data_IF_891079327091
#
_entry.id   IF_891079327091
#
_cell.length_a   1.000
_cell.length_b   1.000
_cell.length_c   1.000
_cell.angle_alpha   90.00
_cell.angle_beta   90.00
_cell.angle_gamma   90.00
#
_symmetry.space_group_name_H-M   'P 1'
#
loop_
_entity.id
_entity.type
_entity.pdbx_description
1 polymer ?
#
# COMPACT_ATOMS: atom_id res chain seq x y z
N UNK A 1 -7.08 10.24 -9.82
CA UNK A 1 -6.85 8.71 -10.70
C UNK A 1 -8.26 8.02 -9.89
N UNK A 2 -8.76 7.43 -10.99
CA UNK A 2 -9.53 6.54 -10.35
C UNK A 2 -9.05 5.24 -10.71
N UNK A 3 -9.21 4.03 -10.06
CA UNK A 3 -8.75 2.59 -10.45
C UNK A 3 -8.34 2.25 -11.76
N UNK A 4 -6.79 2.03 -12.00
CA UNK A 4 -7.26 2.07 -13.65
C UNK A 4 -6.64 0.31 -13.67
N UNK A 5 -7.10 -0.33 -14.57
CA UNK A 5 -7.31 -1.71 -14.66
C UNK A 5 -5.52 -1.94 -14.23
N UNK A 6 -5.48 -3.79 -13.96
CA UNK A 6 -4.35 -4.18 -13.73
C UNK A 6 -3.37 -4.07 -14.96
N UNK A 7 -2.35 -3.22 -14.45
CA UNK A 7 -1.26 -3.28 -15.18
C UNK A 7 -0.25 -4.61 -15.08
N UNK A 8 -0.31 -5.63 -16.42
CA UNK A 8 0.12 -6.15 -16.73
C UNK A 8 1.76 -6.41 -16.74
N UNK A 9 2.47 -7.12 -15.72
CA UNK A 9 3.98 -7.60 -16.00
C UNK A 9 4.21 -6.63 -15.48
N UNK A 10 4.03 -5.20 -14.46
CA UNK A 10 4.83 -4.54 -13.97
C UNK A 10 6.03 -5.00 -13.16
N UNK A 11 6.29 -5.74 -12.49
CA UNK A 11 7.39 -6.69 -11.52
C UNK A 11 7.61 -7.73 -12.78
N UNK A 12 6.99 -8.27 -13.48
CA UNK A 12 7.58 -9.86 -14.13
C UNK A 12 9.15 -9.99 -13.77
N UNK A 13 9.77 -9.00 -14.27
CA UNK A 13 11.41 -9.10 -14.57
C UNK A 13 12.05 -9.18 -13.28
N UNK A 14 11.38 -9.02 -11.79
CA UNK A 14 11.70 -8.60 -10.52
C UNK A 14 11.43 -9.29 -9.64
N UNK A 15 10.21 -10.44 -10.13
CA UNK A 15 9.88 -11.48 -9.10
C UNK A 15 10.57 -12.06 -8.25
N UNK A 16 11.80 -12.65 -8.65
CA UNK A 16 12.70 -13.62 -7.98
C UNK A 16 13.52 -12.87 -7.05
N UNK A 17 13.59 -11.01 -7.07
CA UNK A 17 14.30 -10.38 -6.61
C UNK A 17 13.38 -10.12 -5.11
N UNK A 18 11.97 -9.67 -5.62
CA UNK A 18 10.92 -9.76 -4.59
C UNK A 18 10.76 -10.53 -3.76
N UNK A 19 10.61 -11.87 -4.35
CA UNK A 19 10.58 -13.06 -3.19
C UNK A 19 11.92 -13.07 -2.34
N UNK A 20 12.90 -12.84 -2.88
CA UNK A 20 14.54 -13.07 -2.18
C UNK A 20 13.89 -11.55 -0.82
N UNK A 21 13.91 -10.66 -1.68
CA UNK A 21 13.75 -9.64 -0.20
C UNK A 21 12.35 -9.80 0.93
N UNK A 22 11.58 -10.12 0.23
CA UNK A 22 10.66 -10.81 1.38
C UNK A 22 11.06 -12.48 2.33
N UNK A 23 11.41 -13.07 1.66
CA UNK A 23 12.26 -14.09 2.22
C UNK A 23 13.66 -13.55 3.33
N UNK A 24 14.22 -12.27 3.26
CA UNK A 24 15.18 -11.71 3.98
C UNK A 24 14.57 -10.84 5.06
N UNK A 25 13.56 -10.32 4.53
CA UNK A 25 12.58 -9.67 5.40
C UNK A 25 11.62 -10.34 6.61
N UNK A 26 11.75 -11.37 6.41
CA UNK A 26 10.96 -12.52 7.20
C UNK A 26 11.92 -12.61 8.39
N UNK A 27 13.00 -13.34 7.69
CA UNK A 27 14.39 -13.62 8.43
C UNK A 27 14.86 -12.44 9.54
N UNK A 28 14.80 -11.47 9.23
CA UNK A 28 14.99 -9.97 9.77
C UNK A 28 13.91 -9.17 10.06
N UNK A 29 13.15 -8.83 10.37
CA UNK A 29 12.09 -8.26 10.29
C UNK A 29 12.00 -6.65 10.75
N UNK A 30 11.80 -6.23 9.98
CA UNK A 30 12.08 -4.07 10.19
C UNK A 30 11.35 -3.90 11.73
N UNK A 31 11.14 -2.50 11.58
CA UNK A 31 10.82 -1.89 13.26
C UNK A 31 9.40 -1.87 12.88
N UNK A 32 8.85 -1.62 11.94
CA UNK A 32 6.88 -2.08 11.62
C UNK A 32 6.69 -3.15 11.33
N UNK A 33 7.14 -4.37 11.94
CA UNK A 33 6.73 -5.70 11.54
C UNK A 33 5.59 -5.98 12.48
N UNK A 34 4.64 -6.72 11.88
CA UNK A 34 3.61 -7.32 12.91
C UNK A 34 3.05 -8.48 11.87
N UNK A 35 2.67 -9.80 12.92
CA UNK A 35 2.22 -10.82 13.02
C UNK A 35 0.96 -11.79 13.19
N UNK A 36 -0.22 -11.75 13.08
CA UNK A 36 -1.47 -11.62 13.29
C UNK A 36 -1.68 -13.28 13.18
N UNK A 37 -2.09 -14.22 14.42
CA UNK A 37 -2.35 -15.25 14.01
C UNK A 37 -3.89 -14.95 15.20
N UNK A 38 -4.80 -15.27 14.15
CA UNK A 38 -6.38 -15.76 15.10
C UNK A 38 -6.65 -16.78 15.75
N UNK A 39 -6.89 -17.11 17.10
CA UNK A 39 -7.38 -18.02 17.81
C UNK A 39 -7.87 -19.55 17.05
N UNK A 40 -7.13 -20.78 17.10
CA UNK A 40 -7.47 -21.60 16.44
C UNK A 40 -7.17 -21.69 14.92
N UNK A 41 -6.66 -21.46 14.50
CA UNK A 41 -6.00 -21.12 12.83
C UNK A 41 -4.35 -21.79 12.91
N UNK A 42 -4.39 -22.09 11.94
CA UNK A 42 -2.72 -22.54 11.44
C UNK A 42 -2.30 -21.42 10.20
N UNK A 43 -2.87 -20.55 10.21
CA UNK A 43 -2.41 -19.67 9.02
C UNK A 43 -2.20 -17.85 9.68
N UNK A 44 -1.25 -17.13 9.31
CA UNK A 44 -1.05 -16.40 9.65
C UNK A 44 -0.91 -14.91 8.76
N UNK A 45 -0.98 -13.98 9.23
CA UNK A 45 -1.21 -12.79 8.11
C UNK A 45 0.21 -11.82 8.87
N UNK A 46 1.62 -11.42 8.10
CA UNK A 46 2.10 -10.96 8.54
C UNK A 46 2.34 -10.01 7.45
N UNK A 47 2.79 -8.43 8.06
CA UNK A 47 3.03 -7.43 7.26
C UNK A 47 4.32 -6.64 7.70
N UNK A 48 4.86 -5.58 7.67
CA UNK A 48 5.55 -5.06 7.11
C UNK A 48 6.25 -4.21 6.23
N UNK A 49 6.46 -2.57 6.79
CA UNK A 49 6.55 -1.92 5.98
C UNK A 49 7.76 -0.89 6.09
N UNK A 50 8.27 -0.46 4.88
CA UNK A 50 9.73 0.80 4.98
C UNK A 50 10.92 0.18 4.97
N UNK A 51 10.91 -0.93 4.26
CA UNK A 51 12.03 -1.62 4.09
C UNK A 51 13.14 -1.71 2.77
N UNK A 52 12.52 -0.98 2.21
CA UNK A 52 13.38 -0.74 1.00
C UNK A 52 14.72 -0.39 0.51
N UNK A 53 15.35 0.75 1.94
CA UNK A 53 16.45 0.88 2.24
C UNK A 53 17.40 0.22 2.34
N UNK A 54 16.76 -0.71 3.60
CA UNK A 54 17.56 -1.83 4.20
C UNK A 54 17.39 -3.22 3.30
N UNK A 55 16.93 -3.39 2.53
CA UNK A 55 16.60 -4.50 1.70
C UNK A 55 17.20 -4.31 0.35
N UNK A 56 18.26 -4.71 -0.45
CA UNK A 56 18.88 -4.47 -1.84
C UNK A 56 18.19 -5.31 -2.62
N UNK A 57 17.24 -6.05 -2.45
CA UNK A 57 16.64 -6.81 -4.16
C UNK A 57 14.99 -5.10 -4.11
N UNK A 58 14.81 -4.82 -3.02
CA UNK A 58 13.60 -3.81 -2.59
C UNK A 58 14.19 -2.34 -2.96
N UNK A 59 15.18 -2.26 -2.73
CA UNK A 59 15.99 -1.10 -3.67
C UNK A 59 15.97 -1.08 -5.13
N UNK A 60 16.63 -2.57 -5.35
CA UNK A 60 16.77 -2.67 -6.60
C UNK A 60 15.61 -2.66 -7.55
N UNK A 61 14.34 -3.26 -7.31
CA UNK A 61 13.34 -3.11 -7.89
C UNK A 61 12.85 -1.70 -8.10
N UNK A 62 12.72 -1.19 -6.72
CA UNK A 62 12.31 0.33 -6.65
C UNK A 62 13.27 1.32 -7.85
N UNK A 63 14.13 0.97 -7.64
CA UNK A 63 15.31 1.93 -8.65
C UNK A 63 15.44 1.62 -10.14
N UNK A 64 15.05 0.29 -10.63
CA UNK A 64 15.34 -0.38 -11.56
C UNK A 64 13.97 -0.68 -12.23
N UNK A 65 12.63 -0.92 -11.93
CA UNK A 65 11.77 -1.01 -12.54
C UNK A 65 10.98 -0.04 -13.35
N UNK A 66 10.23 -0.47 -14.17
CA UNK A 66 9.42 0.70 -14.65
C UNK A 66 8.81 1.33 -14.14
N UNK A 67 8.57 0.91 -12.66
CA UNK A 67 6.78 1.76 -11.50
C UNK A 67 7.02 2.90 -11.48
N UNK A 68 8.09 3.48 -11.62
CA UNK A 68 8.40 5.11 -11.40
C UNK A 68 7.61 5.71 -12.84
N UNK A 69 8.17 5.21 -13.59
CA UNK A 69 8.01 5.95 -15.20
C UNK A 69 6.58 6.09 -15.18
N UNK A 70 6.23 4.35 -15.06
CA UNK A 70 4.28 4.63 -14.95
C UNK A 70 3.76 5.05 -14.10
N UNK A 71 3.64 5.14 -12.86
CA UNK A 71 3.46 6.13 -11.72
C UNK A 71 3.40 7.64 -12.68
N UNK A 72 4.97 8.06 -12.64
CA UNK A 72 4.61 9.26 -13.43
C UNK A 72 3.48 9.76 -14.30
N UNK A 73 3.39 8.80 -15.42
CA UNK A 73 2.27 8.99 -16.30
C UNK A 73 0.85 8.58 -16.19
N UNK A 74 0.77 7.88 -14.94
CA UNK A 74 -0.64 8.00 -14.28
C UNK A 74 -0.95 9.10 -13.38
N UNK A 75 -0.26 9.44 -12.83
CA UNK A 75 0.14 10.69 -11.94
C UNK A 75 0.06 11.79 -12.81
N UNK A 76 0.29 12.18 -13.99
CA UNK A 76 1.00 13.10 -15.00
C UNK A 76 2.13 14.20 -14.25
N UNK A 77 2.54 13.29 -13.05
CA UNK A 77 3.86 14.42 -12.97
C UNK A 77 4.92 14.14 -13.55
N UNK A 78 5.92 15.34 -13.32
CA UNK A 78 6.82 15.41 -14.04
C UNK A 78 8.19 14.87 -13.24
N UNK A 79 7.89 14.39 -12.12
CA UNK A 79 8.83 13.94 -10.63
C UNK A 79 8.22 12.81 -9.93
N UNK A 80 8.74 11.89 -9.25
CA UNK A 80 7.85 10.79 -8.58
C UNK A 80 9.52 10.41 -7.31
N UNK A 81 8.97 10.86 -6.36
CA UNK A 81 9.46 10.32 -5.12
C UNK A 81 8.66 8.76 -4.45
N UNK A 82 9.47 8.02 -4.01
CA UNK A 82 9.14 6.98 -3.26
C UNK A 82 8.54 7.50 -1.64
N UNK A 83 7.43 7.29 -1.46
CA UNK A 83 7.33 7.38 0.21
C UNK A 83 7.40 5.93 1.08
N UNK A 84 6.78 4.74 0.73
CA UNK A 84 7.41 3.49 1.15
C UNK A 84 6.87 2.24 0.60
N UNK A 85 7.51 1.18 1.15
CA UNK A 85 7.12 -0.11 0.84
C UNK A 85 6.31 -1.14 1.30
N UNK A 86 5.21 -1.75 1.47
CA UNK A 86 4.61 -2.47 2.41
C UNK A 86 4.64 -3.55 1.80
N UNK A 87 4.90 -4.64 2.89
CA UNK A 87 5.18 -6.48 2.53
C UNK A 87 3.76 -6.79 3.00
N UNK A 88 2.89 -7.58 2.51
CA UNK A 88 1.97 -8.50 3.16
C UNK A 88 1.76 -9.97 2.96
N UNK A 89 2.09 -10.53 3.54
CA UNK A 89 1.58 -12.48 3.21
C UNK A 89 0.50 -12.88 4.10
N UNK A 90 0.08 -13.47 3.23
CA UNK A 90 -0.69 -14.41 4.47
C UNK A 90 -0.51 -16.14 4.15
N UNK A 91 -0.22 -16.30 4.99
CA UNK A 91 -0.30 -17.79 4.94
C UNK A 91 -1.51 -18.77 4.71
N UNK A 92 -1.70 -20.03 4.35
CA UNK A 92 -2.34 -20.89 4.05
C UNK A 92 -3.45 -21.03 5.32
N UNK A 93 -4.55 -21.17 5.28
CA UNK A 93 -5.87 -21.00 6.09
C UNK A 93 -5.70 -19.98 7.25
N UNK A 94 -5.30 -18.62 7.25
CA UNK A 94 -5.98 -17.58 7.79
C UNK A 94 -7.00 -16.74 7.41
N UNK A 95 -8.04 -16.55 8.35
CA UNK A 95 -9.24 -16.38 8.01
C UNK A 95 -8.66 -14.37 8.03
N UNK A 96 -7.97 -13.85 8.33
CA UNK A 96 -7.75 -12.48 8.77
C UNK A 96 -7.65 -11.96 7.77
N UNK A 97 -8.23 -10.77 7.46
CA UNK A 97 -8.29 -10.20 6.18
C UNK A 97 -7.48 -9.07 6.68
N UNK A 98 -7.42 -8.07 5.51
CA UNK A 98 -6.84 -6.42 5.13
C UNK A 98 -7.93 -5.77 4.84
N UNK A 99 -8.19 -5.05 6.17
CA UNK A 99 -9.50 -4.46 6.74
C UNK A 99 -9.90 -3.25 5.30
N UNK A 100 -11.10 -3.35 5.03
CA UNK A 100 -11.47 -2.03 4.39
C UNK A 100 -10.71 -0.81 4.78
N UNK A 101 -10.11 0.12 4.30
CA UNK A 101 -9.47 1.23 4.12
C UNK A 101 -8.84 2.34 2.99
N UNK A 102 -8.36 3.00 3.59
CA UNK A 102 -8.21 4.23 2.52
C UNK A 102 -6.38 4.40 3.04
N UNK A 103 -5.47 4.81 2.35
CA UNK A 103 -4.32 4.69 2.78
C UNK A 103 -4.22 5.94 3.16
N UNK A 104 -4.99 7.52 2.78
CA UNK A 104 -4.55 8.61 2.54
C UNK A 104 -4.48 8.72 3.91
N UNK A 105 -5.74 8.57 4.91
CA UNK A 105 -5.84 9.33 6.40
C UNK A 105 -4.80 9.06 7.39
N UNK A 106 -4.35 7.71 7.05
CA UNK A 106 -3.31 7.19 7.57
C UNK A 106 -1.87 8.28 7.43
N UNK A 107 -1.14 8.68 6.17
CA UNK A 107 -0.18 9.12 5.84
C UNK A 107 -0.45 10.82 6.31
N UNK A 108 0.94 11.62 6.30
CA UNK A 108 1.08 12.57 6.48
C UNK A 108 1.41 13.12 5.32
N UNK A 109 0.80 12.66 4.06
CA UNK A 109 1.11 12.93 2.49
C UNK A 109 -0.32 13.75 2.01
N UNK A 110 -0.47 14.72 1.71
CA UNK A 110 -1.83 15.04 0.68
C UNK A 110 -1.38 15.67 -0.59
N UNK A 111 -2.02 15.35 -1.63
CA UNK A 111 -1.99 16.09 -2.84
C UNK A 111 -2.95 14.63 -3.56
N UNK A 112 -3.22 14.95 -4.91
CA UNK A 112 -3.51 14.29 -6.06
C UNK A 112 -2.67 13.19 -6.66
N UNK A 113 -1.58 13.46 -7.10
CA UNK A 113 -0.86 13.18 -7.38
C UNK A 113 -0.12 12.03 -6.95
N UNK A 114 -0.30 10.83 -5.89
CA UNK A 114 -0.41 10.04 -5.72
C UNK A 114 -1.02 8.77 -5.99
N UNK A 115 0.28 7.31 -6.15
CA UNK A 115 -0.28 6.06 -6.51
C UNK A 115 0.20 4.81 -5.53
N UNK A 116 -0.40 3.83 -5.15
CA UNK A 116 0.02 2.42 -4.77
C UNK A 116 -0.13 1.43 -5.80
N UNK A 117 0.97 0.81 -5.63
CA UNK A 117 0.94 -0.48 -7.09
C UNK A 117 0.91 -1.47 -6.09
N UNK A 118 -0.05 -2.23 -5.86
CA UNK A 118 0.00 -3.35 -5.28
C UNK A 118 0.15 -4.80 -6.17
N UNK A 119 1.06 -5.08 -5.98
CA UNK A 119 1.53 -6.70 -6.71
C UNK A 119 1.51 -8.21 -6.25
N UNK A 120 1.02 -9.29 -6.33
CA UNK A 120 0.95 -10.00 -6.00
C UNK A 120 2.50 -10.98 -6.35
N UNK A 121 2.80 -11.42 -5.56
CA UNK A 121 4.63 -12.11 -5.97
C UNK A 121 3.89 -13.80 -6.27
N UNK A 122 2.65 -14.08 -6.41
CA UNK A 122 2.19 -15.95 -6.06
C UNK A 122 0.89 -15.52 -6.68
N UNK A 123 0.49 -16.50 -7.68
CA UNK A 123 -0.50 -16.36 -8.69
C UNK A 123 -1.94 -16.33 -7.48
N UNK A 124 -2.61 -15.37 -7.95
CA UNK A 124 -3.69 -14.83 -6.66
C UNK A 124 -5.01 -14.62 -7.66
N UNK A 125 -6.01 -15.53 -6.94
CA UNK A 125 -7.63 -15.32 -7.56
C UNK A 125 -8.12 -15.67 -6.36
N UNK A 126 -8.48 -15.78 -5.11
CA UNK A 126 -9.89 -15.60 -4.27
C UNK A 126 -9.05 -14.34 -3.19
N UNK A 127 -7.72 -14.28 -3.14
CA UNK A 127 -6.85 -13.46 -2.08
C UNK A 127 -6.41 -12.49 -2.71
N UNK A 128 -7.02 -11.83 -3.79
CA UNK A 128 -6.73 -10.70 -4.74
C UNK A 128 -6.60 -9.32 -3.97
N UNK A 129 -6.34 -8.37 -4.19
CA UNK A 129 -6.96 -6.61 -3.64
C UNK A 129 -8.23 -6.76 -4.23
N UNK A 130 -8.90 -5.88 -3.28
CA UNK A 130 -10.75 -5.78 -3.76
C UNK A 130 -10.69 -4.07 -3.52
N UNK A 131 -11.09 -3.61 -4.29
CA UNK A 131 -10.97 -1.91 -4.82
C UNK A 131 -12.38 -1.25 -4.61
N UNK A 132 -12.67 -0.07 -3.87
CA UNK A 132 -14.13 0.16 -4.64
C UNK A 132 -13.91 1.18 -5.14
N UNK A 133 -14.76 1.26 -6.53
CA UNK A 133 -14.72 1.99 -7.31
C UNK A 133 -15.09 3.59 -6.89
N UNK A 134 -14.64 4.47 -7.71
CA UNK A 134 -14.99 5.96 -7.63
C UNK A 134 -14.71 6.24 -5.73
N UNK A 135 -14.43 5.29 -5.07
CA UNK A 135 -14.06 6.00 -3.61
C UNK A 135 -13.20 6.87 -3.34
N UNK A 136 -12.25 7.43 -3.90
CA UNK A 136 -10.94 8.42 -3.94
C UNK A 136 -11.67 9.47 -4.46
N UNK A 137 -12.90 9.69 -3.92
CA UNK A 137 -13.98 10.96 -5.06
C UNK A 137 -14.83 11.45 -3.79
N UNK A 138 -14.83 10.40 -2.86
CA UNK A 138 -15.61 10.63 -1.45
C UNK A 138 -15.50 12.21 -0.82
N UNK A 139 -16.18 12.89 -0.73
CA UNK A 139 -16.08 14.08 0.39
C UNK A 139 -15.39 14.55 1.70
N UNK A 140 -15.41 13.07 2.30
CA UNK A 140 -14.76 12.88 3.42
C UNK A 140 -14.11 11.33 3.27
N UNK A 141 -12.59 11.66 3.55
CA UNK A 141 -12.05 10.28 4.34
C UNK A 141 -12.49 8.93 4.83
N UNK A 142 -12.08 8.01 4.75
CA UNK A 142 -13.01 7.13 5.49
C UNK A 142 -11.94 7.36 7.02
N UNK A 143 -12.50 6.91 7.92
CA UNK A 143 -11.99 6.92 9.77
C UNK A 143 -10.70 5.57 9.41
N UNK A 144 -9.66 5.96 9.48
CA UNK A 144 -8.56 5.04 9.84
C UNK A 144 -8.80 4.05 10.72
N UNK A 145 -8.50 2.71 11.05
CA UNK A 145 -8.98 1.76 12.27
C UNK A 145 -7.21 1.29 12.32
N UNK A 146 -6.80 0.85 14.01
CA UNK A 146 -5.81 -0.14 14.17
C UNK A 146 -6.21 -1.60 13.86
N UNK A 147 -5.46 -2.32 12.88
CA UNK A 147 -6.24 -3.42 12.27
C UNK A 147 -6.11 -4.71 13.14
N UNK A 148 -5.05 -4.51 14.34
CA UNK A 148 -5.10 -5.54 15.44
C UNK A 148 -6.49 -4.95 16.75
N UNK A 149 -6.44 -4.02 17.14
CA UNK A 149 -7.21 -3.62 18.20
C UNK A 149 -8.48 -3.38 17.58
N UNK A 150 -8.92 -3.07 16.53
CA UNK A 150 -9.69 -2.71 15.81
C UNK A 150 -10.55 -2.12 16.33
N UNK A 151 -9.72 -0.62 17.06
CA UNK A 151 -10.76 1.00 17.04
C UNK A 151 -10.34 1.59 16.65
N UNK A 152 -10.45 3.19 16.37
CA UNK A 152 -10.28 4.36 16.05
C UNK A 152 -8.41 4.94 15.95
N UNK A 153 -8.23 5.24 14.76
CA UNK A 153 -7.07 5.18 14.82
C UNK A 153 -6.60 6.83 15.25
N UNK A 154 -7.05 7.79 15.26
CA UNK A 154 -7.65 9.20 15.88
C UNK A 154 -8.59 9.18 16.59
N UNK A 155 -8.25 10.32 17.63
CA UNK A 155 -9.22 10.70 18.62
C UNK A 155 -10.50 11.02 18.37
N UNK A 156 -10.52 12.07 17.79
CA UNK A 156 -12.13 12.99 16.65
C UNK A 156 -12.18 11.82 15.42
N UNK A 157 -13.12 11.76 15.49
CA UNK A 157 -14.00 10.98 14.34
C UNK A 157 -15.03 12.24 13.58
N UNK A 158 -14.55 13.15 13.80
CA UNK A 158 -16.17 14.07 13.22
C UNK A 158 -16.00 14.65 11.32
N UNK A 159 -14.63 14.15 11.16
CA UNK A 159 -13.98 14.73 9.73
C UNK A 159 -13.80 13.11 8.79
N UNK A 160 -14.50 12.09 9.27
CA UNK A 160 -14.34 11.16 8.82
C UNK A 160 -15.82 10.54 8.53
N UNK A 161 -15.68 9.35 7.31
CA UNK A 161 -16.83 8.47 7.28
C UNK A 161 -16.72 7.57 8.06
N UNK A 162 -17.74 6.31 8.95
CA UNK A 162 -17.52 5.47 9.23
C UNK A 162 -16.83 4.07 8.60
N UNK A 163 -16.26 2.95 8.79
CA UNK A 163 -15.77 2.19 7.73
C UNK A 163 -17.13 1.40 7.19
N UNK A 164 -17.19 1.58 5.94
CA UNK A 164 -18.26 0.74 5.38
C UNK A 164 -17.97 -0.89 5.05
N UNK A 165 -19.05 -1.75 5.08
CA UNK A 165 -19.42 -2.89 4.31
C UNK A 165 -19.55 -2.76 2.80
N UNK A 166 -18.79 -3.12 2.19
CA UNK A 166 -19.20 -2.56 0.52
C UNK A 166 -19.56 -3.59 0.04
N UNK A 167 -19.40 -4.66 0.85
CA UNK A 167 -20.16 -6.10 0.52
C UNK A 167 -21.84 -5.92 0.72
N UNK A 168 -21.96 -5.59 1.92
CA UNK A 168 -23.33 -5.80 2.46
C UNK A 168 -24.45 -4.01 2.30
N UNK A 169 -23.25 -3.15 1.85
CA UNK A 169 -23.96 -1.53 0.77
C UNK A 169 -24.45 -2.03 -0.40
N UNK A 170 -23.42 -3.27 -1.39
CA UNK A 170 -23.88 -3.29 -2.62
C UNK A 170 -22.72 -2.27 -3.30
N UNK A 171 -21.85 -1.60 -2.81
CA UNK A 171 -20.75 -0.93 -3.91
C UNK A 171 -20.36 -2.01 -4.86
N UNK A 172 -19.69 -1.13 -5.90
CA UNK A 172 -19.31 -1.28 -6.99
C UNK A 172 -17.53 -1.72 -6.75
N UNK A 173 -17.41 -3.26 -6.39
CA UNK A 173 -16.02 -4.01 -6.22
C UNK A 173 -15.30 -4.27 -7.13
N UNK A 174 -13.72 -4.01 -7.72
CA UNK A 174 -13.33 -3.87 -8.70
C UNK A 174 -12.30 -5.47 -7.89
N UNK A 175 -12.21 -6.38 -8.41
CA UNK A 175 -11.36 -7.40 -8.13
C UNK A 175 -10.66 -8.23 -9.47
N UNK A 176 -9.01 -8.62 -9.06
CA UNK A 176 -8.69 -9.47 -10.38
C UNK A 176 -8.48 -10.10 -10.31
N UNK A 177 -8.13 -11.56 -10.63
CA UNK A 177 -7.25 -12.67 -10.77
C UNK A 177 -5.89 -11.97 -11.64
N UNK A 178 -4.77 -12.29 -11.01
CA UNK A 178 -3.91 -11.28 -11.33
C UNK A 178 -2.62 -12.93 -10.92
N UNK A 179 -1.48 -12.59 -12.34
CA UNK A 179 0.20 -13.57 -12.29
C UNK A 179 0.98 -13.14 -11.41
N UNK A 180 2.13 -13.35 -11.01
CA UNK A 180 3.32 -12.77 -10.34
C UNK A 180 3.60 -11.75 -10.95
N UNK A 181 3.95 -10.52 -11.01
CA UNK A 181 4.20 -9.68 -11.33
C UNK A 181 3.18 -8.57 -12.06
N UNK A 182 2.01 -8.64 -12.02
CA UNK A 182 0.54 -8.09 -12.40
C UNK A 182 0.94 -7.14 -11.28
N UNK A 183 0.36 -5.75 -11.57
CA UNK A 183 -0.03 -4.93 -10.54
C UNK A 183 -1.21 -3.89 -10.48
N UNK A 184 -1.85 -3.71 -9.28
CA UNK A 184 -2.83 -3.00 -9.29
C UNK A 184 -2.71 -2.06 -9.06
N UNK A 185 -2.76 -0.69 -9.91
CA UNK A 185 -2.24 1.07 -9.38
C UNK A 185 -3.80 1.97 -9.18
N UNK A 186 -3.77 2.20 -8.16
CA UNK A 186 -5.00 2.73 -7.15
C UNK A 186 -4.17 4.28 -6.66
N UNK A 187 -5.19 5.25 -6.33
CA UNK A 187 -4.68 6.51 -5.83
C UNK A 187 -4.99 6.41 -4.03
N UNK A 188 -4.16 6.74 -3.07
CA UNK A 188 -4.13 6.68 -1.78
C UNK A 188 -5.76 6.54 -1.10
N UNK A 189 -6.75 7.36 -1.80
CA UNK A 189 -7.80 7.78 -1.32
C UNK A 189 -8.84 6.31 -1.96
N UNK A 190 -8.52 5.45 -2.43
CA UNK A 190 -9.40 4.30 -2.69
C UNK A 190 -9.51 3.79 -1.80
N UNK A 191 -10.71 3.19 -1.14
CA UNK A 191 -11.29 2.23 -0.13
C UNK A 191 -11.03 0.82 -0.73
N UNK A 192 -10.20 0.31 -0.29
CA UNK A 192 -9.67 -0.98 -0.60
C UNK A 192 -9.40 -2.22 0.80
N UNK A 193 -9.39 -3.12 0.66
CA UNK A 193 -9.14 -4.12 1.02
C UNK A 193 -8.78 -5.88 0.63
N UNK A 194 -8.68 -6.79 1.15
CA UNK A 194 -8.43 -8.52 0.83
C UNK A 194 -9.13 -9.09 2.08
N UNK A 195 -9.57 -10.21 1.44
CA UNK A 195 -9.84 -11.29 2.10
C UNK A 195 -8.84 -11.97 2.84
N UNK A 196 -8.83 -12.80 3.74
CA UNK A 196 -8.59 -13.85 4.36
C UNK A 196 -7.53 -15.15 3.37
N UNK A 197 -6.74 -15.60 3.33
CA UNK A 197 -6.10 -17.00 2.60
C UNK A 197 -6.85 -17.86 2.82
N UNK A 198 -8.09 -18.60 2.30
CA UNK A 198 -8.36 -19.84 2.81
C UNK A 198 -7.92 -21.17 1.90
N UNK A 199 -7.17 -20.49 1.02
CA UNK A 199 -6.32 -21.37 -0.05
C UNK A 199 -5.48 -22.41 0.90
N UNK A 200 -4.78 -23.34 -0.10
CA UNK A 200 -3.50 -24.21 0.54
C UNK A 200 -2.19 -23.78 0.15
N UNK A 201 -2.07 -22.15 -0.91
CA UNK A 201 -0.56 -21.89 -0.94
C UNK A 201 -0.68 -20.78 -0.08
N UNK A 202 0.73 -19.94 0.15
CA UNK A 202 1.18 -18.81 0.92
C UNK A 202 0.74 -17.83 -0.18
N UNK A 203 0.15 -16.70 0.06
CA UNK A 203 0.16 -15.26 -0.52
C UNK A 203 1.03 -14.29 -0.21
N UNK A 204 1.71 -13.65 -0.90
CA UNK A 204 3.03 -12.85 -0.70
C UNK A 204 2.29 -11.83 -1.96
N UNK A 205 2.29 -10.45 -1.04
CA UNK A 205 2.10 -9.25 -2.25
C UNK A 205 3.10 -8.04 -1.51
N UNK A 206 3.88 -7.68 -2.64
CA UNK A 206 4.36 -6.36 -2.38
C UNK A 206 3.69 -5.23 -2.75
N UNK A 207 3.71 -3.91 -2.20
CA UNK A 207 3.09 -2.66 -2.54
C UNK A 207 3.99 -1.66 -2.24
N UNK A 208 3.85 -0.42 -3.28
CA UNK A 208 5.07 0.55 -3.34
C UNK A 208 4.33 1.50 -3.83
N UNK A 209 4.55 2.44 -2.79
CA UNK A 209 3.87 3.70 -2.10
C UNK A 209 4.41 5.06 -3.49
N UNK A 210 4.21 5.49 -4.22
CA UNK A 210 4.77 6.64 -4.90
C UNK A 210 3.86 7.89 -5.04
N UNK A 211 4.69 9.17 -4.76
CA UNK A 211 3.94 10.34 -5.06
C UNK A 211 4.69 11.30 -5.79
N UNK A 212 3.96 12.21 -6.07
CA UNK A 212 4.11 13.33 -7.21
C UNK A 212 4.68 15.00 -7.27
N UNK A 213 4.57 15.47 -7.73
CA UNK A 213 4.68 16.93 -7.98
C UNK A 213 4.20 17.94 -7.07
N UNK A 214 2.73 17.35 -6.44
CA UNK A 214 1.78 18.45 -5.89
C UNK A 214 1.88 17.70 -4.41
N UNK A 215 2.65 16.66 -4.17
CA UNK A 215 2.51 16.34 -3.03
C UNK A 215 3.62 17.03 -1.26
N UNK A 216 2.66 16.97 -0.28
CA UNK A 216 3.11 18.12 0.61
C UNK A 216 3.09 17.30 2.02
N UNK A 217 3.57 17.49 2.83
CA UNK A 217 3.70 17.27 4.17
C UNK A 217 2.29 17.65 4.98
N UNK A 218 1.74 17.46 5.41
CA UNK A 218 0.63 17.47 6.42
C UNK A 218 0.55 17.07 7.85
N UNK A 219 0.21 17.97 8.59
CA UNK A 219 -0.35 17.02 9.99
C UNK A 219 -1.35 16.92 10.41
N UNK A 220 -1.38 15.74 10.66
CA UNK A 220 -2.61 14.95 11.36
C UNK A 220 -2.85 14.90 13.13
N UNK A 221 -4.32 14.51 13.22
CA UNK A 221 -4.89 14.59 14.29
C UNK A 221 -3.94 13.85 15.44
N UNK A 222 -3.18 12.71 14.78
CA UNK A 222 -2.10 11.91 15.66
C UNK A 222 -1.26 11.29 14.97
N UNK A 223 -0.77 10.27 15.38
CA UNK A 223 0.56 9.64 15.00
C UNK A 223 0.05 8.97 13.33
N UNK A 224 1.09 9.21 12.41
CA UNK A 224 1.29 8.43 11.17
C UNK A 224 1.50 6.90 11.27
N UNK A 225 1.17 6.24 10.04
CA UNK A 225 1.37 4.92 9.67
C UNK A 225 1.95 4.71 8.15
N UNK A 226 3.34 4.98 7.83
CA UNK A 226 4.11 4.61 8.73
C UNK A 226 4.73 6.30 9.68
N UNK A 227 5.16 6.22 11.01
CA UNK A 227 5.59 7.67 11.45
C UNK A 227 6.96 8.77 11.00
N UNK A 228 7.62 7.69 10.34
CA UNK A 228 8.99 8.41 10.06
C UNK A 228 9.24 9.43 10.98
N UNK A 229 9.30 8.75 11.96
CA UNK A 229 10.18 10.38 13.12
C UNK A 229 11.55 10.78 13.11
N UNK A 230 11.93 11.65 13.44
CA UNK A 230 12.65 13.01 13.04
C UNK A 230 12.86 13.71 11.97
N UNK A 231 12.06 13.51 10.59
CA UNK A 231 11.88 14.13 9.56
C UNK A 231 11.54 15.53 9.60
N UNK A 232 11.51 16.37 10.61
CA UNK A 232 11.41 17.94 10.59
C UNK A 232 11.16 18.62 9.61
N UNK A 233 9.82 18.25 9.00
CA UNK A 233 9.01 19.02 8.24
C UNK A 233 8.05 19.48 8.83
N UNK A 234 7.42 20.60 7.94
CA UNK A 234 6.03 21.56 8.24
C UNK A 234 5.36 21.31 7.71
N UNK A 235 4.12 22.06 7.93
CA UNK A 235 2.75 21.53 6.97
C UNK A 235 2.77 22.36 5.66
N UNK A 236 2.87 21.79 4.83
CA UNK A 236 2.87 22.37 3.09
C UNK A 236 4.34 22.30 2.56
N UNK A 237 5.41 22.13 3.05
CA UNK A 237 6.52 22.18 2.34
C UNK A 237 6.54 20.69 1.37
N UNK A 238 7.65 20.54 0.73
CA UNK A 238 7.50 19.24 0.19
C UNK A 238 8.44 18.07 0.94
N UNK A 239 7.97 17.05 0.13
CA UNK A 239 9.17 15.57 1.30
C UNK A 239 10.10 15.51 0.72
N UNK A 240 11.10 16.21 1.83
CA UNK A 240 12.44 16.12 1.59
C UNK A 240 12.91 14.57 1.15
N UNK A 241 14.24 15.10 0.48
CA UNK A 241 14.63 13.82 -0.85
C UNK A 241 15.70 12.73 -0.11
N UNK A 242 16.36 13.30 1.32
CA UNK A 242 16.93 12.97 1.85
C UNK A 242 16.45 11.00 2.53
N UNK A 243 14.93 11.43 2.64
CA UNK A 243 13.64 10.72 3.72
C UNK A 243 13.51 9.82 2.94
N UNK A 244 12.33 10.34 1.24
CA UNK A 244 11.74 10.06 0.53
C UNK A 244 12.52 10.32 -1.17
N UNK A 245 13.90 9.56 -1.72
CA UNK A 245 14.30 9.88 -2.56
C UNK A 245 13.41 9.65 -4.20
N UNK A 246 13.69 10.75 -4.63
CA UNK A 246 13.46 10.79 -6.02
C UNK A 246 13.64 9.87 -6.96
N UNK A 247 13.19 9.01 -7.10
CA UNK A 247 13.14 7.74 -8.21
C UNK A 247 12.77 7.81 -9.49
N UNK A 248 12.27 8.53 -9.88
CA UNK A 248 12.17 8.95 -11.84
C UNK A 248 11.88 10.38 -11.94
N UNK A 249 12.59 11.02 -12.28
CA UNK A 249 12.47 12.64 -13.47
C UNK A 249 12.04 12.28 -15.09
N UNK A 250 11.10 13.20 -15.29
CA UNK A 250 10.68 12.86 -16.69
C UNK A 250 11.87 13.86 -17.53
N UNK A 251 12.48 13.56 -18.70
CA UNK A 251 13.13 14.34 -19.34
C UNK A 251 12.48 15.51 -19.98
N UNK A 252 12.82 16.91 -20.05
CA UNK A 252 12.02 17.84 -20.39
C UNK A 252 11.93 17.79 -22.05
#
# INVERSE_FOLDING_TARGET
MCIRDRVKGLFRNYIEDLKQGVAKNMQNPGPYASENVSAGESGSFFDDYCNWNRIPEFEKVIMESPAAMVAAGLMRSKRVQIFHDHILIKEPGTSKPTPWHQDAPYYFVDGVQNVSFWSPLDHVKEASLRCVAGSHKWVKPVLPTRWIAEDSFYPDEHDYLPVPDPDVEGMEIREWEMAPGDAVAFNFGILHGARGNKTTKRRRAFSLRLIGDDARYVERPGPTSPPFPGHNMNAGEILREDWFPEVYRHPD
#
